data_IF_012064608549
#
_entry.id   IF_012064608549
#
_cell.length_a   1.000
_cell.length_b   1.000
_cell.length_c   1.000
_cell.angle_alpha   90.00
_cell.angle_beta   90.00
_cell.angle_gamma   90.00
#
_symmetry.space_group_name_H-M   'P 1'
#
loop_
_entity.id
_entity.type
_entity.pdbx_description
1 polymer ?
#
# COMPACT_ATOMS: atom_id res chain seq x y z
N UNK A 1 -9.73 9.50 17.52
CA UNK A 1 -8.95 9.85 16.56
C UNK A 1 -8.70 8.31 16.24
N UNK A 2 -9.20 8.00 14.57
CA UNK A 2 -8.77 6.36 14.41
C UNK A 2 -7.75 6.60 13.49
N UNK A 3 -6.41 5.95 13.09
CA UNK A 3 -5.16 5.65 12.43
C UNK A 3 -5.89 5.03 10.99
N UNK A 4 -5.68 5.70 9.97
CA UNK A 4 -6.14 5.35 8.91
C UNK A 4 -4.39 5.08 8.23
N UNK A 5 -4.53 3.90 6.78
CA UNK A 5 -3.51 3.72 6.13
C UNK A 5 -4.48 4.49 4.52
N UNK A 6 -3.24 4.87 4.00
CA UNK A 6 -3.68 5.23 2.58
C UNK A 6 -2.82 4.65 1.41
N UNK A 7 -3.18 4.24 0.34
CA UNK A 7 -2.29 4.34 -0.85
C UNK A 7 -2.92 5.71 -1.68
N UNK A 8 -2.32 6.77 -1.98
CA UNK A 8 -1.90 7.44 -3.38
C UNK A 8 -1.93 7.34 -4.48
N UNK A 9 -2.15 7.34 -5.21
CA UNK A 9 -1.70 7.62 -7.01
C UNK A 9 -2.00 8.80 -7.46
N UNK A 10 -1.64 8.92 -8.63
CA UNK A 10 -2.26 10.68 -9.61
C UNK A 10 -3.56 10.95 -9.40
N UNK A 11 -4.17 10.37 -9.39
CA UNK A 11 -6.03 10.60 -9.18
C UNK A 11 -6.25 10.80 -7.78
N UNK A 12 -5.68 10.43 -6.75
CA UNK A 12 -6.10 10.25 -5.20
C UNK A 12 -5.48 9.43 -4.33
N UNK A 13 -6.44 9.10 -3.61
CA UNK A 13 -6.22 8.25 -2.77
C UNK A 13 -7.16 6.68 -3.53
N UNK A 14 -6.19 5.77 -3.72
CA UNK A 14 -6.87 4.86 -4.47
C UNK A 14 -7.26 3.73 -3.74
N UNK A 15 -6.80 3.10 -2.11
CA UNK A 15 -7.36 2.53 -1.15
C UNK A 15 -7.68 2.85 -0.02
N UNK A 16 -7.46 2.57 1.20
CA UNK A 16 -7.45 3.07 2.74
C UNK A 16 -8.02 1.61 2.96
N UNK A 17 -7.16 1.34 5.12
CA UNK A 17 -7.55 0.77 5.52
C UNK A 17 -7.69 1.94 6.85
N UNK A 18 -8.61 1.39 7.41
CA UNK A 18 -9.11 2.12 8.94
C UNK A 18 -8.23 1.27 10.11
N UNK A 19 -7.21 1.73 11.05
CA UNK A 19 -6.09 0.48 11.85
C UNK A 19 -7.05 -0.08 12.83
N UNK A 20 -8.35 0.59 12.99
CA UNK A 20 -9.29 -0.13 14.43
C UNK A 20 -9.95 -0.86 13.97
N UNK A 21 -10.10 -1.25 12.34
CA UNK A 21 -10.87 -2.12 11.68
C UNK A 21 -10.19 -4.04 11.95
N UNK A 22 -8.58 -3.90 12.15
CA UNK A 22 -7.48 -4.93 11.95
C UNK A 22 -7.48 -5.03 13.79
N UNK A 23 -6.15 -6.28 14.23
CA UNK A 23 -6.01 -6.54 15.83
C UNK A 23 -4.53 -5.39 15.84
N UNK A 24 -3.99 -4.91 14.25
CA UNK A 24 -2.80 -4.24 14.39
C UNK A 24 -2.79 -3.56 13.12
N UNK A 25 -1.91 -2.88 13.51
CA UNK A 25 -1.32 -1.32 12.40
C UNK A 25 -0.40 -2.03 10.89
N UNK A 26 0.39 -3.48 11.12
CA UNK A 26 0.70 -4.39 10.34
C UNK A 26 0.02 -5.21 9.53
N UNK A 27 -0.94 -5.59 10.16
CA UNK A 27 -2.59 -5.79 9.52
C UNK A 27 -3.13 -5.14 8.65
N UNK A 28 -3.42 -4.14 8.89
CA UNK A 28 -3.99 -2.81 8.43
C UNK A 28 -3.05 -2.76 6.92
N UNK A 29 -1.74 -2.61 7.08
CA UNK A 29 -1.18 -2.29 5.97
C UNK A 29 -0.79 -3.88 5.05
N UNK A 30 -0.85 -4.89 5.21
CA UNK A 30 -0.98 -5.97 4.31
C UNK A 30 -2.28 -6.25 3.97
N UNK A 31 -3.36 -5.53 4.34
CA UNK A 31 -4.41 -5.77 3.78
C UNK A 31 -4.86 -4.66 2.39
N UNK A 32 -3.53 -3.43 2.99
CA UNK A 32 -3.96 -2.19 1.36
C UNK A 32 -2.97 -2.78 1.13
N UNK A 33 -1.67 -3.63 1.22
CA UNK A 33 -1.29 -3.87 0.07
C UNK A 33 -1.70 -5.02 -0.81
N UNK A 34 -2.05 -5.87 0.00
CA UNK A 34 -2.80 -7.05 -1.00
C UNK A 34 -3.77 -6.44 -1.69
N UNK A 35 -4.92 -5.16 -1.16
CA UNK A 35 -5.50 -4.90 -2.06
C UNK A 35 -4.95 -4.22 -3.61
N UNK A 36 -3.55 -3.70 -3.30
CA UNK A 36 -2.87 -2.99 -4.54
C UNK A 36 -2.46 -3.69 -5.80
N UNK A 37 -1.79 -5.08 -4.69
CA UNK A 37 -1.53 -6.18 -5.65
C UNK A 37 -2.33 -6.75 -6.69
N UNK A 38 -3.62 -7.18 -6.20
CA UNK A 38 -5.02 -7.38 -6.66
C UNK A 38 -5.25 -6.32 -7.76
N UNK A 39 -5.09 -4.99 -7.30
CA UNK A 39 -5.62 -3.96 -8.29
C UNK A 39 -4.61 -4.39 -9.73
N UNK A 40 -3.32 -4.14 -9.37
CA UNK A 40 -1.92 -3.98 -10.21
C UNK A 40 -2.05 -5.63 -11.45
N UNK A 41 -2.58 -6.49 -10.68
CA UNK A 41 -2.60 -7.67 -11.62
C UNK A 41 -3.89 -7.48 -12.66
N UNK A 42 -4.69 -7.27 -11.81
CA UNK A 42 -6.35 -6.51 -12.95
C UNK A 42 -6.54 -6.00 -14.03
N UNK A 43 -6.31 -4.66 -13.37
CA UNK A 43 -6.02 -3.31 -13.90
C UNK A 43 -4.86 -2.86 -14.38
N UNK A 44 -3.90 -2.88 -13.98
CA UNK A 44 -2.44 -2.38 -14.09
C UNK A 44 -1.84 -2.41 -15.25
N UNK A 45 -2.53 -4.42 -15.86
CA UNK A 45 -1.65 -4.70 -16.61
C UNK A 45 -2.50 -4.07 -17.89
N UNK A 46 -3.65 -3.32 -17.72
CA UNK A 46 -4.27 -2.33 -18.87
C UNK A 46 -3.36 -1.06 -19.24
N UNK A 47 -2.71 -0.28 -18.06
CA UNK A 47 -2.21 0.85 -17.90
C UNK A 47 -0.62 0.79 -17.88
N UNK A 48 -0.15 -0.11 -17.79
CA UNK A 48 1.37 -0.19 -18.07
C UNK A 48 1.97 -1.48 -18.27
N UNK A 49 3.24 -1.31 -19.17
CA UNK A 49 3.47 -2.87 -19.55
C UNK A 49 3.63 -3.85 -18.30
N UNK A 50 4.08 -5.02 -19.35
CA UNK A 50 4.03 -5.94 -18.47
C UNK A 50 5.35 -6.39 -17.85
N UNK A 51 6.29 -5.98 -18.08
CA UNK A 51 7.41 -5.61 -17.24
C UNK A 51 7.40 -4.78 -16.07
N UNK A 52 6.86 -3.67 -16.16
CA UNK A 52 6.90 -2.56 -15.20
C UNK A 52 5.75 -3.41 -13.93
N UNK A 53 4.72 -4.35 -14.54
CA UNK A 53 3.79 -4.69 -13.53
C UNK A 53 4.15 -5.51 -12.71
N UNK A 54 5.06 -6.69 -13.40
CA UNK A 54 5.50 -7.87 -12.59
C UNK A 54 6.68 -6.97 -12.18
N UNK A 55 7.78 -5.97 -12.23
CA UNK A 55 8.34 -5.07 -11.18
C UNK A 55 7.69 -4.82 -10.20
N UNK A 56 6.52 -3.94 -10.06
CA UNK A 56 5.51 -3.29 -9.45
C UNK A 56 5.13 -4.41 -8.21
N UNK A 57 4.46 -5.66 -8.58
CA UNK A 57 4.20 -6.77 -7.79
C UNK A 57 5.36 -7.34 -6.78
N UNK A 58 6.29 -7.17 -7.18
CA UNK A 58 7.66 -8.04 -6.80
C UNK A 58 8.07 -6.87 -5.45
N UNK A 59 7.71 -5.52 -6.08
CA UNK A 59 8.07 -4.70 -4.84
C UNK A 59 6.94 -4.43 -3.64
N UNK A 60 5.74 -4.72 -4.24
CA UNK A 60 4.60 -4.81 -3.23
C UNK A 60 4.76 -6.28 -2.50
N UNK A 61 5.29 -6.98 -2.58
CA UNK A 61 5.53 -8.43 -1.96
C UNK A 61 6.40 -8.35 -1.31
N UNK A 62 7.79 -7.67 -1.33
CA UNK A 62 8.97 -7.29 -0.53
C UNK A 62 7.93 -6.12 0.33
N UNK A 63 7.14 -5.12 0.27
CA UNK A 63 7.17 -4.52 1.01
C UNK A 63 6.22 -5.61 2.11
N UNK A 64 4.96 -6.48 1.63
CA UNK A 64 4.69 -6.82 2.99
C UNK A 64 5.62 -7.51 3.56
N UNK A 65 6.28 -8.14 3.07
CA UNK A 65 7.39 -9.33 4.18
C UNK A 65 8.15 -8.14 4.77
N UNK A 66 8.96 -7.10 4.51
CA UNK A 66 8.94 -5.71 5.38
C UNK A 66 8.45 -5.57 6.49
N UNK A 67 6.82 -5.12 6.10
CA UNK A 67 5.55 -4.60 6.83
C UNK A 67 5.20 -6.24 8.24
N UNK A 68 5.56 -7.36 7.63
CA UNK A 68 5.12 -8.80 8.80
C UNK A 68 6.30 -8.76 9.35
N UNK A 69 7.64 -8.36 9.22
CA UNK A 69 8.75 -8.02 9.94
C UNK A 69 9.56 -7.00 10.57
N UNK A 70 8.06 -5.95 10.87
CA UNK A 70 8.50 -5.05 11.59
C UNK A 70 9.25 -3.71 10.76
N UNK A 71 9.89 -4.38 9.56
CA UNK A 71 10.91 -3.42 9.11
C UNK A 71 10.80 -2.03 8.13
N UNK A 72 9.88 -1.84 8.40
CA UNK A 72 8.85 -0.17 7.59
C UNK A 72 8.20 0.51 8.84
N UNK A 73 8.45 1.64 9.18
CA UNK A 73 7.77 2.50 10.57
C UNK A 73 6.46 3.32 9.56
N UNK A 74 5.99 2.21 10.30
CA UNK A 74 4.06 2.84 9.40
C UNK A 74 3.74 3.98 10.24
N UNK A 75 4.19 4.71 10.56
CA UNK A 75 3.54 6.14 11.63
C UNK A 75 4.32 6.95 10.64
N UNK A 76 5.13 7.09 9.31
CA UNK A 76 5.78 8.10 8.53
C UNK A 76 4.47 8.67 7.92
N UNK A 77 4.47 9.99 7.63
CA UNK A 77 2.94 10.51 6.48
C UNK A 77 3.61 10.00 5.09
N UNK A 78 4.28 9.34 4.59
CA UNK A 78 5.07 8.72 3.34
C UNK A 78 6.11 7.62 3.97
N UNK A 79 5.19 6.06 4.57
CA UNK A 79 6.61 5.52 4.21
C UNK A 79 6.75 4.19 3.19
N UNK A 80 5.86 4.66 2.52
CA UNK A 80 7.01 3.97 1.21
C UNK A 80 6.38 4.36 0.06
N UNK A 81 7.14 4.55 -1.19
CA UNK A 81 6.81 4.98 -2.53
C UNK A 81 7.22 3.92 -3.61
N UNK A 82 5.95 3.47 -4.27
CA UNK A 82 6.62 2.29 -5.59
C UNK A 82 7.21 2.78 -6.75
N UNK A 83 7.84 2.13 -7.56
CA UNK A 83 7.98 2.56 -8.67
C UNK A 83 7.32 2.85 -10.21
N UNK A 84 5.87 2.45 -9.74
CA UNK A 84 4.81 3.23 -10.13
C UNK A 84 4.31 4.37 -9.99
N UNK A 85 4.53 4.60 -8.99
CA UNK A 85 3.81 6.04 -8.10
C UNK A 85 3.01 6.13 -7.09
N UNK A 86 2.96 4.46 -6.78
CA UNK A 86 1.73 4.65 -5.65
C UNK A 86 2.65 5.11 -4.23
N UNK A 87 1.94 5.67 -3.51
CA UNK A 87 2.76 6.28 -2.06
C UNK A 87 1.33 5.61 -1.20
N UNK A 88 2.66 5.14 -0.02
CA UNK A 88 1.71 4.56 1.15
C UNK A 88 1.86 5.50 1.82
N UNK A 89 0.90 5.91 2.90
CA UNK A 89 0.85 6.68 3.99
C UNK A 89 -0.20 6.98 5.06
N UNK A 90 0.09 7.35 6.10
CA UNK A 90 -0.73 7.14 7.16
C UNK A 90 -1.46 8.73 7.25
N UNK A 91 -2.53 8.83 7.90
CA UNK A 91 -2.84 9.96 8.49
C UNK A 91 -3.70 9.67 9.72
N UNK A 92 -4.42 10.26 10.17
CA UNK A 92 -5.41 10.72 11.85
C UNK A 92 -6.51 11.13 10.95
N UNK A 93 -7.74 10.79 10.96
CA UNK A 93 -9.08 10.75 10.84
C UNK A 93 -9.52 11.80 12.24
N UNK A 94 -9.87 12.53 11.88
CA UNK A 94 -10.21 13.83 13.35
C UNK A 94 -12.25 13.34 13.30
#
# INVERSE_FOLDING_TARGET
>A
MSKILYVYDDEGALASATVSDFETEQEAAVSIIDELIDWTDDQGRNLYDDVDVKTHIKELEKLKSNVISFAVELNEQAWFETSLGFTFSCGLND
#
